data_IF_617982798937
#
_entry.id   IF_617982798937
#
_cell.length_a   1.000
_cell.length_b   1.000
_cell.length_c   1.000
_cell.angle_alpha   90.00
_cell.angle_beta   90.00
_cell.angle_gamma   90.00
#
_symmetry.space_group_name_H-M   'P 1'
#
loop_
_entity.id
_entity.type
_entity.pdbx_description
1 polymer ?
#
# COMPACT_ATOMS: atom_id res chain seq x y z
N UNK A 1 6.67 2.57 39.40
CA UNK A 1 6.57 3.42 39.25
C UNK A 1 8.29 4.38 39.08
N UNK A 2 8.58 4.39 37.53
CA UNK A 2 9.39 4.24 37.07
C UNK A 2 10.21 6.17 37.00
N UNK A 3 11.00 6.57 37.00
CA UNK A 3 11.60 8.13 37.30
C UNK A 3 11.57 8.96 35.74
N UNK A 4 11.45 8.20 34.76
CA UNK A 4 10.84 9.10 33.33
C UNK A 4 10.18 9.51 33.31
N UNK A 5 9.22 9.26 34.03
CA UNK A 5 7.17 9.25 33.86
C UNK A 5 7.32 10.92 34.35
N UNK A 6 8.23 11.55 35.59
CA UNK A 6 8.05 12.82 36.07
C UNK A 6 8.55 13.72 35.57
N UNK A 7 9.69 13.31 34.61
CA UNK A 7 10.06 14.73 33.95
C UNK A 7 9.80 14.80 32.55
N UNK A 8 8.60 14.06 32.40
CA UNK A 8 8.50 14.14 30.71
C UNK A 8 6.90 14.71 31.01
N UNK A 9 6.38 14.91 32.62
CA UNK A 9 4.82 15.25 32.74
C UNK A 9 5.40 16.91 33.70
N UNK A 10 6.61 17.04 34.16
CA UNK A 10 6.88 18.57 33.91
C UNK A 10 7.65 20.04 32.95
N UNK A 11 7.15 19.10 31.57
CA UNK A 11 7.68 19.58 30.51
C UNK A 11 6.02 20.28 29.99
N UNK A 12 6.13 21.69 30.41
CA UNK A 12 4.92 22.65 29.78
C UNK A 12 3.90 22.53 28.70
N UNK A 13 4.16 21.53 27.81
CA UNK A 13 3.21 21.49 26.75
C UNK A 13 2.06 20.59 26.77
N UNK A 14 2.36 19.51 27.92
CA UNK A 14 1.40 18.14 28.12
C UNK A 14 0.47 18.50 29.07
N UNK A 15 0.89 19.45 30.44
CA UNK A 15 0.04 19.85 31.12
C UNK A 15 -0.80 20.80 30.77
N UNK A 16 -0.20 21.68 29.61
CA UNK A 16 -1.67 22.54 29.13
C UNK A 16 -2.09 22.06 28.70
N UNK A 17 -1.64 21.35 27.83
CA UNK A 17 -2.75 20.66 26.71
C UNK A 17 -3.81 20.13 27.66
N UNK A 18 -3.54 19.00 28.94
CA UNK A 18 -4.19 18.53 29.59
C UNK A 18 -5.30 19.77 30.49
N UNK A 19 -4.83 20.14 30.78
CA UNK A 19 -5.72 22.18 31.61
C UNK A 19 -6.38 22.23 30.45
N UNK A 20 -6.30 22.74 29.28
CA UNK A 20 -7.45 23.23 28.04
C UNK A 20 -8.01 22.44 27.68
N UNK A 21 -7.78 20.84 27.67
CA UNK A 21 -8.61 19.41 27.49
C UNK A 21 -10.11 19.72 28.39
N UNK A 22 -9.43 19.93 30.20
CA UNK A 22 -10.39 19.83 30.65
C UNK A 22 -11.47 20.94 30.79
N UNK A 23 -10.94 21.90 30.20
CA UNK A 23 -12.23 23.15 30.16
C UNK A 23 -13.05 23.10 28.75
N UNK A 24 -12.61 22.06 27.90
CA UNK A 24 -13.55 22.25 26.57
C UNK A 24 -14.68 20.75 26.71
N UNK A 25 -15.96 21.26 27.26
CA UNK A 25 -17.01 20.40 27.38
C UNK A 25 -17.55 20.53 25.45
N UNK A 26 -17.46 19.68 24.96
CA UNK A 26 -18.62 19.51 23.95
C UNK A 26 -20.26 18.91 24.12
N UNK A 27 -20.49 19.78 23.60
CA UNK A 27 -21.93 19.98 23.64
C UNK A 27 -22.64 18.60 23.11
N UNK A 28 -22.79 17.37 24.02
CA UNK A 28 -23.47 16.19 23.99
C UNK A 28 -23.42 14.92 24.22
N UNK A 29 -22.13 15.42 25.21
CA UNK A 29 -21.31 14.47 25.90
C UNK A 29 -21.30 14.86 27.39
N UNK A 30 -22.54 15.03 28.44
CA UNK A 30 -23.22 14.55 29.19
C UNK A 30 -22.16 15.66 30.77
N UNK A 31 -21.42 16.48 29.75
CA UNK A 31 -21.18 17.39 30.80
C UNK A 31 -19.34 16.43 31.34
N UNK A 32 -19.19 15.19 30.79
CA UNK A 32 -17.47 15.11 30.38
C UNK A 32 -16.55 15.35 30.12
N UNK A 33 -15.45 15.39 30.84
CA UNK A 33 -14.40 16.32 30.29
C UNK A 33 -13.27 15.22 28.76
N UNK A 34 -12.81 16.03 28.14
CA UNK A 34 -12.21 15.25 26.75
C UNK A 34 -11.18 14.42 27.61
N UNK A 35 -10.65 14.67 28.57
CA UNK A 35 -9.76 13.93 29.26
C UNK A 35 -9.99 12.71 29.38
N UNK A 36 -11.30 12.17 29.90
CA UNK A 36 -12.29 11.06 30.25
C UNK A 36 -12.24 10.67 28.93
N UNK A 37 -12.88 11.09 28.19
CA UNK A 37 -13.16 10.76 26.65
C UNK A 37 -12.12 9.85 26.08
N UNK A 38 -10.95 10.32 26.30
CA UNK A 38 -9.51 9.72 25.64
C UNK A 38 -8.69 8.50 26.52
N UNK A 39 -9.42 8.99 28.03
CA UNK A 39 -9.17 7.12 28.65
C UNK A 39 -10.16 6.14 28.75
N UNK A 40 -11.19 6.81 28.39
CA UNK A 40 -12.23 5.19 28.15
C UNK A 40 -11.77 5.14 26.53
N UNK A 41 -11.67 6.08 25.71
CA UNK A 41 -11.29 5.10 24.46
C UNK A 41 -9.44 4.67 24.32
N UNK A 42 -9.09 5.04 25.34
CA UNK A 42 -7.92 4.10 25.13
C UNK A 42 -8.08 2.93 25.87
N UNK A 43 -8.96 2.81 26.46
CA UNK A 43 -9.01 1.41 27.17
C UNK A 43 -10.17 0.74 26.31
N UNK A 44 -11.19 1.37 25.51
CA UNK A 44 -11.66 0.52 24.81
C UNK A 44 -10.83 0.20 23.42
N UNK A 45 -9.75 0.63 22.97
CA UNK A 45 -8.67 0.19 21.96
C UNK A 45 -8.04 -1.13 22.58
N UNK A 46 -7.57 -0.97 23.42
CA UNK A 46 -7.28 -2.26 24.35
C UNK A 46 -8.41 -3.13 24.81
N UNK A 47 -9.78 -2.79 24.36
CA UNK A 47 -10.40 -4.19 24.02
C UNK A 47 -10.24 -4.91 22.84
N UNK A 48 -9.68 -5.74 22.37
CA UNK A 48 -9.19 -7.05 21.50
C UNK A 48 -10.04 -7.06 20.31
N UNK A 49 -11.21 -6.67 20.22
CA UNK A 49 -12.50 -6.81 19.28
C UNK A 49 -11.78 -5.56 18.09
N UNK A 50 -11.43 -4.45 19.19
CA UNK A 50 -11.42 -3.31 17.69
C UNK A 50 -9.80 -3.89 16.71
N UNK A 51 -9.05 -4.12 17.99
CA UNK A 51 -8.16 -4.80 17.06
C UNK A 51 -7.53 -5.86 16.31
N UNK A 52 -8.63 -7.16 16.28
CA UNK A 52 -8.56 -8.20 15.85
C UNK A 52 -9.20 -7.45 14.56
N UNK A 53 -10.32 -6.50 14.44
CA UNK A 53 -11.30 -6.65 13.33
C UNK A 53 -10.26 -5.56 12.57
N UNK A 54 -9.52 -4.48 13.09
CA UNK A 54 -8.57 -3.62 12.02
C UNK A 54 -7.54 -4.51 11.66
N UNK A 55 -6.98 -5.79 12.21
CA UNK A 55 -6.03 -7.07 11.85
C UNK A 55 -6.56 -7.55 9.97
N UNK A 56 -7.72 -7.92 10.94
CA UNK A 56 -8.72 -8.83 9.68
C UNK A 56 -8.47 -7.40 7.97
N UNK A 57 -8.80 -6.58 8.75
CA UNK A 57 -8.94 -5.50 7.83
C UNK A 57 -7.54 -5.08 6.98
N UNK A 58 -6.94 -5.10 7.68
CA UNK A 58 -4.85 -4.90 7.03
C UNK A 58 -5.01 -6.21 6.68
N UNK A 59 -5.46 -7.44 6.89
CA UNK A 59 -4.73 -8.86 6.14
C UNK A 59 -5.22 -8.72 5.18
N UNK A 60 -6.80 -8.36 4.45
CA UNK A 60 -7.50 -8.49 3.33
C UNK A 60 -6.53 -7.63 2.49
N UNK A 61 -6.41 -6.50 2.64
CA UNK A 61 -5.94 -5.55 2.69
C UNK A 61 -3.61 -5.91 1.35
N UNK A 62 -3.46 -6.64 2.41
CA UNK A 62 -2.28 -7.09 1.78
C UNK A 62 -2.88 -8.49 1.12
N UNK A 63 -3.66 -9.36 1.01
CA UNK A 63 -3.93 -10.56 0.21
C UNK A 63 -4.64 -9.99 -0.98
N UNK A 64 -4.73 -8.79 -1.12
CA UNK A 64 -5.26 -8.10 -2.96
C UNK A 64 -4.22 -7.40 -3.26
N UNK A 65 -2.83 -7.04 -2.70
CA UNK A 65 -1.94 -6.37 -3.31
C UNK A 65 -1.57 -7.43 -4.77
N UNK A 66 -1.09 -8.44 -4.17
CA UNK A 66 -0.34 -9.44 -5.40
C UNK A 66 -1.63 -9.39 -6.68
N UNK A 67 -2.62 -9.68 -6.85
CA UNK A 67 -3.43 -9.46 -7.65
C UNK A 67 -4.37 -8.14 -8.10
N UNK A 68 -3.98 -7.18 -7.20
CA UNK A 68 -3.83 -5.50 -7.84
C UNK A 68 -2.84 -5.08 -8.58
N UNK A 69 -1.58 -5.31 -8.09
CA UNK A 69 -0.26 -5.49 -9.42
C UNK A 69 -0.16 -5.93 -10.17
N UNK A 70 -0.52 -7.44 -10.60
CA UNK A 70 -0.83 -8.16 -11.67
C UNK A 70 -2.01 -7.81 -12.49
N UNK A 71 -2.97 -6.88 -12.05
CA UNK A 71 -3.87 -6.14 -12.70
C UNK A 71 -3.44 -4.65 -13.38
N UNK A 72 -2.68 -4.49 -12.38
CA UNK A 72 -1.97 -3.04 -13.00
C UNK A 72 -1.28 -3.12 -14.12
N UNK A 73 0.05 -3.90 -13.83
CA UNK A 73 0.97 -4.73 -15.11
C UNK A 73 0.47 -4.83 -16.16
N UNK A 74 -0.76 -5.34 -15.85
CA UNK A 74 -1.86 -5.66 -17.77
C UNK A 74 -2.15 -4.81 -18.42
N UNK A 75 -2.65 -3.42 -17.19
CA UNK A 75 -3.08 -2.67 -17.66
C UNK A 75 -2.42 -1.87 -18.30
N UNK A 76 -0.98 -1.47 -18.27
CA UNK A 76 -0.24 -0.57 -18.74
C UNK A 76 0.02 -0.97 -20.26
N UNK A 77 0.38 -2.03 -20.80
CA UNK A 77 0.28 -2.37 -22.43
C UNK A 77 -0.92 -1.81 -22.58
N UNK A 78 -2.51 -1.90 -21.92
CA UNK A 78 -3.38 -1.44 -23.08
C UNK A 78 -3.83 -0.45 -22.64
N UNK A 79 -2.93 0.79 -22.27
CA UNK A 79 -3.39 2.62 -21.89
C UNK A 79 -2.88 3.07 -23.83
N UNK A 80 -3.48 3.42 -24.08
CA UNK A 80 -3.19 4.28 -25.22
C UNK A 80 -2.15 5.10 -25.24
N UNK A 81 -1.51 6.06 -24.26
CA UNK A 81 -0.68 6.67 -24.01
C UNK A 81 0.84 6.35 -24.22
N UNK A 82 1.00 4.61 -23.79
CA UNK A 82 1.99 3.82 -24.15
C UNK A 82 1.99 2.90 -25.51
N UNK A 83 2.48 3.76 -26.89
CA UNK A 83 2.29 2.77 -27.93
C UNK A 83 3.07 1.38 -27.75
N UNK A 84 2.41 0.61 -27.38
CA UNK A 84 2.96 -0.88 -27.59
C UNK A 84 4.72 -1.28 -28.29
N UNK A 85 4.60 -0.25 -29.56
CA UNK A 85 5.64 -0.54 -30.49
C UNK A 85 6.99 0.37 -29.69
N UNK A 86 6.99 1.06 -28.95
CA UNK A 86 8.00 1.84 -28.46
C UNK A 86 8.53 1.29 -27.66
N UNK A 87 7.65 0.07 -26.20
CA UNK A 87 8.61 -0.37 -25.53
C UNK A 87 9.01 -1.59 -26.38
N UNK A 88 8.11 -1.93 -27.01
CA UNK A 88 9.11 -3.17 -27.97
C UNK A 88 10.89 -3.23 -28.72
N UNK A 89 10.38 -1.64 -29.32
CA UNK A 89 12.15 -1.17 -29.52
C UNK A 89 13.08 -0.91 -28.40
N UNK A 90 12.90 -0.39 -27.72
CA UNK A 90 13.58 0.21 -26.49
C UNK A 90 13.96 -1.91 -25.93
N UNK A 91 13.06 -2.55 -25.70
CA UNK A 91 13.53 -4.41 -25.17
C UNK A 91 14.43 -4.55 -26.32
N UNK A 92 14.30 -4.48 -27.62
CA UNK A 92 14.98 -5.25 -28.73
C UNK A 92 16.35 -4.40 -28.79
N UNK A 93 16.22 -3.10 -28.22
CA UNK A 93 17.60 -2.77 -28.34
C UNK A 93 18.19 -2.86 -27.22
N UNK A 94 17.64 -2.72 -25.82
CA UNK A 94 18.69 -3.21 -24.49
C UNK A 94 18.78 -4.76 -24.95
N UNK A 95 18.12 -5.77 -25.36
CA UNK A 95 18.74 -6.95 -25.97
C UNK A 95 20.04 -7.01 -27.05
N UNK A 96 20.18 -6.24 -27.95
CA UNK A 96 21.12 -5.82 -28.68
C UNK A 96 22.32 -5.25 -27.64
N UNK A 97 22.33 -4.85 -26.90
CA UNK A 97 23.07 -3.97 -26.04
C UNK A 97 23.88 -4.99 -25.46
N UNK A 98 23.07 -5.42 -24.33
CA UNK A 98 23.63 -6.86 -23.37
C UNK A 98 24.42 -7.84 -24.74
N UNK A 99 23.57 -8.18 -25.58
CA UNK A 99 23.81 -9.49 -26.49
C UNK A 99 24.28 -8.93 -27.48
N UNK A 100 25.55 -9.04 -28.35
CA UNK A 100 25.55 -7.93 -29.53
C UNK A 100 26.07 -9.29 -30.69
N UNK A 101 26.31 -10.20 -30.35
CA UNK A 101 25.82 -11.39 -31.03
C UNK A 101 24.71 -11.48 -31.90
N UNK A 102 24.46 -11.75 -32.85
CA UNK A 102 23.54 -11.45 -34.07
C UNK A 102 22.76 -13.12 -34.28
N UNK A 103 23.59 -14.24 -33.89
CA UNK A 103 22.97 -15.67 -33.53
C UNK A 103 22.20 -15.94 -32.67
N UNK A 104 22.81 -15.16 -31.38
CA UNK A 104 21.92 -15.33 -29.87
C UNK A 104 21.22 -14.36 -29.68
N UNK A 105 20.77 -13.55 -30.34
CA UNK A 105 19.82 -12.15 -29.82
C UNK A 105 18.75 -12.27 -30.75
N UNK A 106 18.52 -13.67 -32.66
CA UNK A 106 17.57 -13.37 -32.74
C UNK A 106 16.52 -13.80 -32.09
N UNK A 107 16.94 -15.25 -31.76
CA UNK A 107 15.46 -16.02 -30.74
C UNK A 107 15.31 -15.15 -29.83
N UNK A 108 15.81 -14.33 -29.28
CA UNK A 108 15.14 -13.40 -28.03
C UNK A 108 14.21 -12.52 -28.88
N UNK A 109 14.91 -12.06 -29.84
CA UNK A 109 13.96 -11.05 -30.39
C UNK A 109 12.51 -11.43 -30.86
N UNK A 110 12.86 -12.65 -31.70
CA UNK A 110 11.32 -13.38 -32.21
C UNK A 110 10.67 -13.73 -31.19
N UNK A 111 10.97 -14.41 -29.79
CA UNK A 111 10.52 -14.75 -28.73
C UNK A 111 9.85 -13.57 -28.23
N UNK A 112 10.29 -12.55 -27.79
CA UNK A 112 9.91 -10.37 -27.29
C UNK A 112 8.91 -10.43 -28.63
N UNK A 113 8.98 -10.55 -29.85
CA UNK A 113 7.89 -10.02 -31.07
C UNK A 113 6.71 -10.89 -30.63
N UNK A 114 6.99 -11.97 -30.85
CA UNK A 114 5.98 -12.93 -30.48
C UNK A 114 4.79 -12.86 -29.42
N UNK A 115 5.58 -12.94 -28.11
CA UNK A 115 4.72 -12.78 -26.97
C UNK A 115 4.07 -11.51 -26.32
N UNK A 116 4.95 -10.27 -27.16
CA UNK A 116 4.28 -9.19 -26.22
C UNK A 116 3.41 -8.38 -28.14
N UNK A 117 3.40 -8.70 -28.81
CA UNK A 117 2.36 -8.33 -30.20
C UNK A 117 0.97 -9.55 -30.33
N UNK A 118 1.19 -10.60 -29.70
CA UNK A 118 0.11 -11.85 -29.83
C UNK A 118 -0.47 -11.93 -28.32
N UNK A 119 -1.26 -10.77 -27.24
CA UNK A 119 -2.04 -10.99 -26.50
C UNK A 119 -1.87 -12.32 -25.62
N UNK A 120 -0.96 -12.54 -25.25
CA UNK A 120 -0.96 -14.07 -24.34
C UNK A 120 -0.87 -13.16 -22.80
N UNK A 121 -0.70 -12.38 -22.17
CA UNK A 121 -1.06 -11.58 -21.18
C UNK A 121 -2.41 -12.10 -20.47
N UNK A 122 -3.52 -11.81 -21.43
CA UNK A 122 -4.82 -12.22 -21.40
C UNK A 122 -4.92 -13.80 -20.50
N UNK A 123 -3.90 -14.76 -21.27
CA UNK A 123 -4.35 -16.25 -20.93
C UNK A 123 -3.56 -16.42 -20.07
N UNK A 124 -2.58 -15.36 -19.14
CA UNK A 124 -2.07 -15.31 -17.80
C UNK A 124 -2.84 -15.34 -16.47
N UNK A 125 -4.01 -14.44 -17.00
CA UNK A 125 -4.56 -13.75 -16.34
C UNK A 125 -5.73 -14.55 -16.47
N UNK A 126 -6.37 -15.87 -17.43
CA UNK A 126 -7.04 -17.00 -17.19
C UNK A 126 -6.80 -18.01 -16.49
N UNK A 127 -5.26 -18.43 -16.33
CA UNK A 127 -4.87 -19.24 -15.39
C UNK A 127 -4.59 -18.79 -13.98
N UNK A 128 -4.55 -17.76 -13.62
CA UNK A 128 -4.77 -17.54 -12.04
C UNK A 128 -6.08 -17.34 -11.63
N UNK A 129 -7.34 -17.33 -12.00
CA UNK A 129 -8.59 -16.88 -11.83
C UNK A 129 -9.36 -18.72 -12.17
N UNK A 130 -8.27 -19.42 -12.74
CA UNK A 130 -9.08 -21.01 -12.55
C UNK A 130 -8.27 -22.18 -12.00
#
# INVERSE_FOLDING_TARGET
>A
MTKFERILITQTPLAFVIRKSKHWYLPGFEGVPLYDVVKFFRQQIKTVGLTERASAVAYNFIMAIPPSLLFLFTLIPHLPFFKKGEIQKQVVLLIKDIIPNEVYNKDLILFINKTFLQNRFSACFLLVYY
#
